data_IF_005153198569
#
_entry.id   IF_005153198569
#
_cell.length_a   1.000
_cell.length_b   1.000
_cell.length_c   1.000
_cell.angle_alpha   90.00
_cell.angle_beta   90.00
_cell.angle_gamma   90.00
#
_symmetry.space_group_name_H-M   'P 1'
#
loop_
_entity.id
_entity.type
_entity.pdbx_description
1 polymer ?
#
# COMPACT_ATOMS: atom_id res chain seq x y z
N UNK A 1 -10.12 -12.47 -9.26
CA UNK A 1 -8.38 -12.22 -9.00
C UNK A 1 -8.01 -12.95 -9.03
N UNK A 2 -6.78 -12.58 -9.40
CA UNK A 2 -5.59 -13.46 -9.16
C UNK A 2 -4.50 -13.02 -8.03
N UNK A 3 -4.56 -13.78 -6.98
CA UNK A 3 -3.56 -13.72 -5.74
C UNK A 3 -1.99 -14.38 -5.93
N UNK A 4 -1.16 -13.04 -5.96
CA UNK A 4 0.17 -13.56 -5.81
C UNK A 4 0.46 -13.46 -4.42
N UNK A 5 1.29 -14.62 -4.06
CA UNK A 5 2.38 -14.18 -2.89
C UNK A 5 3.35 -13.40 -2.99
N UNK A 6 3.66 -12.10 -1.86
CA UNK A 6 5.35 -11.61 -2.42
C UNK A 6 6.42 -12.07 -0.84
N UNK A 7 7.18 -11.84 -0.91
CA UNK A 7 8.31 -12.15 -0.29
C UNK A 7 7.74 -11.76 1.63
N UNK A 8 6.59 -10.77 1.45
CA UNK A 8 6.13 -10.96 3.35
C UNK A 8 4.99 -11.38 3.11
N UNK A 9 5.12 -12.33 4.41
CA UNK A 9 3.48 -13.23 5.02
C UNK A 9 2.79 -12.61 4.74
N UNK A 10 1.71 -12.58 4.17
CA UNK A 10 0.54 -12.48 4.20
C UNK A 10 0.18 -11.14 3.59
N UNK A 11 1.38 -10.38 2.46
CA UNK A 11 1.04 -9.10 1.95
C UNK A 11 0.91 -10.10 0.46
N UNK A 12 0.35 -9.55 -0.20
CA UNK A 12 -0.58 -10.09 -2.17
C UNK A 12 -0.43 -8.88 -2.61
N UNK A 13 0.17 -9.51 -4.20
CA UNK A 13 -0.26 -8.72 -5.17
C UNK A 13 -1.39 -9.28 -5.73
N UNK A 14 -2.32 -8.35 -6.03
CA UNK A 14 -3.77 -8.70 -6.96
C UNK A 14 -4.06 -8.17 -7.97
N UNK A 15 -3.95 -9.44 -9.28
CA UNK A 15 -4.05 -9.02 -10.76
C UNK A 15 -5.09 -9.35 -10.95
N UNK A 16 -5.95 -8.34 -11.90
CA UNK A 16 -6.87 -8.58 -12.41
C UNK A 16 -6.75 -9.64 -13.70
N UNK A 17 -8.40 -9.79 -13.44
CA UNK A 17 -8.68 -11.62 -14.27
C UNK A 17 -9.38 -10.44 -15.41
N UNK A 18 -9.16 -9.94 -16.84
CA UNK A 18 -9.64 -9.80 -17.49
C UNK A 18 -10.14 -10.19 -18.21
N UNK A 19 -11.19 -9.48 -18.74
CA UNK A 19 -12.43 -10.16 -19.82
C UNK A 19 -12.72 -8.80 -20.53
N UNK A 20 -11.36 -9.51 -21.99
CA UNK A 20 -11.40 -8.29 -23.18
C UNK A 20 -12.18 -8.16 -23.92
N UNK A 21 -12.88 -7.13 -25.07
CA UNK A 21 -13.36 -7.25 -26.04
C UNK A 21 -12.67 -5.64 -26.44
N UNK A 22 -13.47 -5.36 -27.86
CA UNK A 22 -12.97 -4.13 -28.68
C UNK A 22 -13.59 -2.82 -27.87
N UNK A 23 -14.02 -2.64 -26.73
CA UNK A 23 -14.02 -1.68 -26.28
C UNK A 23 -13.05 -1.39 -24.84
N UNK A 24 -12.20 -2.57 -24.98
CA UNK A 24 -11.08 -2.65 -23.47
C UNK A 24 -11.37 -4.03 -22.94
N UNK A 25 -11.55 -3.49 -21.48
CA UNK A 25 -11.52 -4.75 -20.39
C UNK A 25 -12.73 -4.36 -19.56
N UNK A 26 -13.02 -5.37 -18.83
CA UNK A 26 -13.90 -5.85 -17.45
C UNK A 26 -13.32 -6.56 -16.83
N UNK A 27 -13.55 -6.37 -15.54
CA UNK A 27 -12.38 -6.95 -14.15
C UNK A 27 -13.60 -6.62 -12.79
N UNK A 28 -13.57 -7.70 -12.40
CA UNK A 28 -13.88 -7.83 -10.70
C UNK A 28 -12.56 -6.93 -10.26
N UNK A 29 -12.53 -5.60 -9.86
CA UNK A 29 -11.19 -5.06 -8.94
C UNK A 29 -11.32 -5.67 -7.77
N UNK A 30 -12.60 -5.59 -7.18
CA UNK A 30 -12.32 -6.37 -5.41
C UNK A 30 -13.31 -6.84 -5.44
N UNK A 31 -13.68 -8.11 -4.29
CA UNK A 31 -14.80 -8.96 -4.38
C UNK A 31 -14.59 -9.40 -2.95
N UNK A 32 -15.50 -9.67 -2.18
CA UNK A 32 -16.05 -9.93 -0.65
C UNK A 32 -15.59 -11.54 -0.42
N UNK A 33 -16.40 -12.48 -1.33
CA UNK A 33 -16.51 -13.92 -1.22
C UNK A 33 -15.41 -14.73 -1.36
N UNK A 34 -14.17 -13.96 -2.92
CA UNK A 34 -13.12 -14.27 -3.48
C UNK A 34 -11.66 -13.92 -2.14
N UNK A 35 -11.76 -12.99 -1.45
CA UNK A 35 -11.22 -12.54 -0.30
C UNK A 35 -11.53 -13.53 0.78
N UNK A 36 -12.29 -13.42 1.41
CA UNK A 36 -12.78 -14.72 2.55
C UNK A 36 -12.64 -15.91 1.81
N UNK A 37 -12.95 -16.48 0.95
CA UNK A 37 -12.40 -17.75 0.52
C UNK A 37 -10.57 -18.01 0.57
N UNK A 38 -9.99 -16.88 0.69
CA UNK A 38 -8.48 -16.81 0.66
C UNK A 38 -8.16 -16.52 2.35
N UNK A 39 -9.28 -16.14 3.05
CA UNK A 39 -9.06 -16.04 4.46
C UNK A 39 -8.15 -14.68 4.79
N UNK A 40 -8.30 -13.82 3.45
CA UNK A 40 -8.16 -12.31 3.76
C UNK A 40 -9.20 -11.28 4.14
N UNK A 41 -9.14 -9.97 4.90
CA UNK A 41 -9.63 -9.52 5.61
C UNK A 41 -10.48 -8.49 4.02
N UNK A 42 -11.65 -8.77 3.83
CA UNK A 42 -13.31 -8.31 3.25
C UNK A 42 -13.94 -7.20 3.79
N UNK A 43 -13.65 -6.33 4.58
CA UNK A 43 -14.80 -5.26 5.22
C UNK A 43 -14.31 -3.85 5.21
N UNK A 44 -14.28 -3.84 4.11
CA UNK A 44 -14.16 -2.36 3.07
C UNK A 44 -14.71 -1.26 3.83
N UNK A 45 -14.56 -0.14 4.84
CA UNK A 45 -15.34 0.76 5.53
C UNK A 45 -15.57 2.06 4.70
N UNK A 46 -13.88 1.91 4.04
CA UNK A 46 -13.75 3.49 3.35
C UNK A 46 -12.94 3.31 2.18
N UNK A 47 -13.03 4.10 1.16
CA UNK A 47 -12.17 4.07 0.29
C UNK A 47 -11.87 5.87 0.19
N UNK A 48 -10.58 5.59 -1.01
CA UNK A 48 -9.41 6.89 -0.55
C UNK A 48 -9.11 7.25 -1.52
N UNK A 49 -8.72 8.57 -2.00
CA UNK A 49 -7.85 8.50 -3.17
C UNK A 49 -7.08 10.23 -2.88
N UNK A 50 -5.74 9.58 -3.32
CA UNK A 50 -4.90 10.57 -3.57
C UNK A 50 -4.14 10.90 -4.56
N UNK A 51 -4.02 12.12 -4.75
CA UNK A 51 -2.98 13.01 -6.58
C UNK A 51 -1.97 13.66 -5.62
N UNK A 52 -1.04 13.20 -7.14
CA UNK A 52 0.48 13.76 -6.86
C UNK A 52 0.83 14.38 -8.02
N UNK A 53 0.81 15.62 -7.95
CA UNK A 53 1.24 16.24 -8.44
C UNK A 53 2.38 16.15 -9.44
N UNK A 54 3.30 15.43 -8.42
CA UNK A 54 5.16 15.68 -9.14
C UNK A 54 5.01 14.03 -8.99
N UNK A 55 6.21 13.70 -9.68
CA UNK A 55 7.18 12.66 -10.32
C UNK A 55 8.03 12.99 -8.78
N UNK A 56 8.36 11.75 -7.82
CA UNK A 56 9.26 11.81 -6.53
C UNK A 56 7.98 12.64 -5.25
N UNK A 57 7.11 12.26 -5.29
CA UNK A 57 6.38 12.70 -4.32
C UNK A 57 6.22 11.74 -3.29
N UNK A 58 6.94 11.38 -2.17
CA UNK A 58 6.37 10.45 -1.35
C UNK A 58 5.26 10.57 -0.14
N UNK A 59 4.36 9.80 -0.01
CA UNK A 59 3.85 9.16 1.15
C UNK A 59 4.19 8.59 2.21
N UNK A 60 4.32 8.41 3.22
CA UNK A 60 4.40 7.79 4.51
C UNK A 60 5.76 7.53 4.98
N UNK A 61 5.96 6.57 5.77
CA UNK A 61 4.96 5.24 5.78
C UNK A 61 4.14 5.38 7.08
N UNK A 62 2.75 4.96 6.81
CA UNK A 62 1.95 4.72 7.88
C UNK A 62 0.96 3.39 8.18
N UNK A 63 0.86 3.22 9.42
CA UNK A 63 -0.31 2.44 9.78
C UNK A 63 -1.01 3.17 11.19
N UNK A 64 -2.29 2.29 11.38
CA UNK A 64 -2.48 2.45 12.85
C UNK A 64 -2.53 1.55 13.70
N UNK A 65 -2.40 1.91 14.90
CA UNK A 65 -1.78 1.14 16.36
C UNK A 65 -3.40 0.46 16.74
N UNK A 66 -2.78 -0.78 17.38
CA UNK A 66 -4.17 -1.76 18.14
C UNK A 66 -5.09 -0.37 19.10
N UNK A 67 -6.68 -0.92 19.16
CA UNK A 67 -7.19 -2.06 18.36
C UNK A 67 -7.47 -1.44 17.07
N UNK A 68 -6.82 -0.42 16.32
CA UNK A 68 -7.64 0.25 15.19
C UNK A 68 -6.92 0.16 13.91
N UNK A 69 -6.04 -0.98 14.00
CA UNK A 69 -5.34 -1.71 12.81
C UNK A 69 -5.82 -1.67 11.56
N UNK A 70 -5.61 -1.53 10.57
CA UNK A 70 -6.42 -1.35 9.12
C UNK A 70 -5.57 -2.21 7.90
N UNK A 71 -6.08 -2.82 7.35
CA UNK A 71 -5.40 -3.46 5.91
C UNK A 71 -6.13 -2.84 5.07
N UNK A 72 -5.50 -2.34 4.22
CA UNK A 72 -5.06 -1.60 3.11
C UNK A 72 -5.20 -2.51 1.64
N UNK A 73 -6.04 -1.66 0.65
CA UNK A 73 -6.09 -1.87 -1.00
C UNK A 73 -5.73 -1.09 -1.85
N UNK A 74 -4.54 -1.40 -1.80
CA UNK A 74 -3.68 -0.11 -2.60
C UNK A 74 -3.49 -0.31 -4.29
N UNK A 75 -4.12 0.67 -5.01
CA UNK A 75 -3.94 0.41 -6.41
C UNK A 75 -3.32 2.13 -6.69
N UNK A 76 -3.11 1.56 -7.60
CA UNK A 76 -2.61 3.25 -8.86
C UNK A 76 -3.63 3.33 -9.63
N UNK A 77 -4.29 4.22 -10.17
CA UNK A 77 -5.24 4.52 -11.26
C UNK A 77 -5.19 5.40 -12.14
N UNK A 78 -3.91 5.90 -12.14
CA UNK A 78 -3.34 6.69 -13.01
C UNK A 78 -2.36 7.01 -12.73
N UNK A 79 -1.00 7.04 -13.98
CA UNK A 79 0.18 7.17 -14.27
C UNK A 79 1.25 5.32 -12.98
N UNK A 80 2.05 6.18 -12.36
CA UNK A 80 2.83 4.72 -11.67
C UNK A 80 3.70 5.10 -10.22
N UNK A 81 3.52 4.44 -9.22
CA UNK A 81 4.28 4.60 -8.08
C UNK A 81 4.88 3.29 -7.92
N UNK A 82 5.95 3.49 -6.92
CA UNK A 82 6.79 2.66 -6.13
C UNK A 82 6.12 2.39 -4.93
N UNK A 83 5.00 1.46 -4.52
CA UNK A 83 4.33 0.82 -3.22
C UNK A 83 5.60 0.01 -2.41
N UNK A 84 5.55 0.44 -1.48
CA UNK A 84 6.48 0.01 -0.61
C UNK A 84 5.56 -0.29 1.03
N UNK A 85 5.80 -1.55 1.59
CA UNK A 85 5.47 -2.01 2.57
C UNK A 85 6.40 -2.71 4.09
N UNK A 86 6.20 -2.47 4.84
CA UNK A 86 7.27 -2.98 5.88
C UNK A 86 6.76 -3.58 6.69
N UNK A 87 6.52 -4.96 7.66
CA UNK A 87 6.11 -6.19 7.91
C UNK A 87 6.70 -5.38 9.81
N UNK A 88 5.31 -4.92 10.16
CA UNK A 88 5.96 -4.64 12.11
C UNK A 88 5.02 -5.49 12.72
N UNK A 89 5.00 -6.85 12.33
CA UNK A 89 4.18 -7.63 13.20
C UNK A 89 5.37 -8.63 14.18
N UNK A 90 5.37 -8.67 14.99
CA UNK A 90 6.35 -9.16 16.01
C UNK A 90 6.46 -10.66 15.67
N UNK A 91 5.46 -11.62 15.83
CA UNK A 91 4.90 -12.83 15.24
C UNK A 91 5.04 -13.00 13.67
N UNK A 92 5.91 -12.31 13.40
CA UNK A 92 5.57 -12.60 11.80
C UNK A 92 7.09 -12.72 11.58
N UNK A 93 7.35 -14.40 10.73
CA UNK A 93 8.25 -14.68 9.80
C UNK A 93 9.14 -13.90 8.87
N UNK A 94 8.24 -12.80 8.43
CA UNK A 94 9.18 -11.71 7.66
C UNK A 94 9.15 -10.12 8.64
N UNK A 95 8.86 -10.44 10.27
CA UNK A 95 9.18 -9.51 10.75
C UNK A 95 10.47 -8.50 10.39
N UNK A 96 10.19 -7.28 10.25
CA UNK A 96 10.87 -5.84 9.65
C UNK A 96 11.63 -5.95 8.59
N UNK A 97 11.05 -7.14 7.90
CA UNK A 97 11.31 -6.81 6.43
C UNK A 97 10.34 -6.26 5.81
N UNK A 98 10.60 -5.55 4.48
CA UNK A 98 10.46 -4.57 3.46
C UNK A 98 10.41 -5.26 1.98
N UNK A 99 9.06 -4.77 1.38
CA UNK A 99 8.77 -4.74 0.08
C UNK A 99 8.67 -3.55 -0.62
N UNK A 100 9.12 -3.67 -1.67
CA UNK A 100 8.67 -2.50 -3.12
C UNK A 100 8.35 -3.06 -4.13
N UNK A 101 7.03 -2.46 -4.49
CA UNK A 101 6.44 -3.15 -5.84
C UNK A 101 6.09 -1.71 -6.87
N UNK A 102 6.29 -2.04 -8.18
CA UNK A 102 5.71 -0.94 -8.91
C UNK A 102 4.34 -1.09 -9.26
N UNK A 103 3.49 -0.24 -8.99
CA UNK A 103 1.78 -0.18 -9.28
C UNK A 103 1.59 0.65 -10.63
N UNK A 104 0.75 0.50 -11.46
CA UNK A 104 0.78 1.65 -12.36
C UNK A 104 -0.56 1.39 -13.08
N UNK A 105 -1.49 2.17 -13.54
CA UNK A 105 -2.65 2.37 -14.28
C UNK A 105 -2.32 0.92 -15.62
N UNK A 106 -1.25 0.95 -16.04
CA UNK A 106 -0.82 -0.31 -17.00
C UNK A 106 -1.10 -1.39 -16.43
N UNK A 107 -0.50 -1.92 -14.90
CA UNK A 107 0.03 -3.39 -14.42
C UNK A 107 -1.78 -3.37 -13.86
N UNK A 108 -2.19 -2.49 -13.65
CA UNK A 108 -3.61 -2.20 -12.91
C UNK A 108 -3.44 -3.46 -11.84
N UNK A 109 -2.39 -3.59 -10.98
CA UNK A 109 -2.20 -4.46 -10.03
C UNK A 109 -3.05 -3.88 -8.81
N UNK A 110 -2.96 -4.06 -7.65
CA UNK A 110 -3.49 -3.91 -5.97
C UNK A 110 -2.65 -4.17 -5.40
N UNK A 111 -2.11 -3.61 -4.28
CA UNK A 111 -1.44 -4.31 -3.26
C UNK A 111 -2.19 -4.64 -2.29
N UNK A 112 -2.54 -5.98 -1.41
CA UNK A 112 -3.10 -6.38 -0.21
C UNK A 112 -2.16 -5.78 0.93
N UNK A 113 -2.10 -5.42 2.06
CA UNK A 113 -1.35 -5.24 3.04
C UNK A 113 -2.01 -4.79 4.15
N UNK A 114 -1.48 -6.44 5.19
CA UNK A 114 -2.85 -6.66 6.23
C UNK A 114 -2.49 -5.68 7.16
N UNK A 115 -3.20 -5.47 8.31
CA UNK A 115 -2.83 -5.15 9.95
C UNK A 115 -1.50 -5.63 10.57
N UNK A 116 -1.10 -4.76 10.84
CA UNK A 116 0.17 -4.63 11.38
C UNK A 116 1.25 -4.27 10.16
N UNK A 117 1.05 -3.87 9.49
CA UNK A 117 2.03 -3.37 8.33
C UNK A 117 2.57 -1.80 8.44
N UNK A 118 3.39 -1.22 8.16
CA UNK A 118 2.99 0.19 7.53
C UNK A 118 3.32 0.37 6.24
N UNK A 119 2.86 1.04 5.80
CA UNK A 119 2.50 1.14 4.31
C UNK A 119 3.34 2.86 3.84
N UNK A 120 3.42 2.64 2.50
CA UNK A 120 3.76 4.48 2.07
C UNK A 120 3.99 3.78 0.26
N UNK A 121 4.54 4.78 -0.50
CA UNK A 121 4.44 4.61 -1.91
C UNK A 121 5.33 6.03 -2.07
N UNK A 122 6.04 6.09 -2.94
CA UNK A 122 6.87 7.08 -3.94
C UNK A 122 6.04 7.28 -5.75
N UNK A 123 5.47 8.28 -5.76
CA UNK A 123 4.72 8.69 -7.29
C UNK A 123 6.23 8.99 -8.34
N UNK A 124 6.00 7.85 -9.05
CA UNK A 124 7.41 8.09 -10.57
C UNK A 124 6.88 8.73 -11.63
N UNK A 125 5.81 8.96 -11.83
CA UNK A 125 5.13 10.31 -12.69
C UNK A 125 4.30 11.09 -12.36
N UNK A 126 4.52 12.17 -13.11
CA UNK A 126 3.87 13.36 -12.65
C UNK A 126 1.92 13.09 -12.65
N UNK A 127 1.35 13.32 -12.16
CA UNK A 127 -0.04 13.50 -11.99
C UNK A 127 -0.49 11.92 -11.32
N UNK A 128 -0.07 11.54 -10.75
CA UNK A 128 -0.02 9.65 -10.18
C UNK A 128 -1.61 9.85 -8.97
N UNK A 129 -2.47 9.13 -9.53
CA UNK A 129 -3.57 8.85 -8.47
C UNK A 129 -3.45 7.79 -8.37
N UNK A 130 -3.70 7.58 -6.67
CA UNK A 130 -3.51 6.57 -5.76
C UNK A 130 -4.61 6.49 -5.44
N UNK A 131 -5.59 4.95 -5.42
CA UNK A 131 -7.16 4.51 -4.51
C UNK A 131 -6.67 3.82 -4.15
N UNK A 132 -7.52 3.61 -2.70
CA UNK A 132 -6.93 2.52 -1.90
C UNK A 132 -8.32 2.11 -0.72
N UNK A 133 -8.60 0.91 -0.32
CA UNK A 133 -9.62 0.90 0.60
C UNK A 133 -8.96 0.60 1.95
N UNK A 134 -9.98 0.50 2.66
CA UNK A 134 -9.04 0.66 4.27
C UNK A 134 -10.41 0.10 4.61
N UNK A 135 -9.98 -0.93 5.50
CA UNK A 135 -10.93 -1.80 6.65
C UNK A 135 -11.41 -1.47 8.29
N UNK A 136 -11.03 -0.14 8.41
CA UNK A 136 -11.51 0.85 9.37
C UNK A 136 -11.00 2.07 9.47
N UNK A 137 -12.14 2.65 9.41
CA UNK A 137 -12.26 4.15 9.91
C UNK A 137 -10.45 4.86 10.34
N UNK A 138 -10.39 6.14 9.82
CA UNK A 138 -9.41 6.72 9.95
C UNK A 138 -9.41 7.22 11.70
N UNK A 139 -8.47 6.91 12.32
CA UNK A 139 -8.36 7.64 13.90
C UNK A 139 -6.83 8.01 14.04
N UNK A 140 -6.90 9.29 14.19
CA UNK A 140 -5.77 10.32 14.57
C UNK A 140 -4.73 9.84 15.96
N UNK A 141 -5.35 9.64 16.93
CA UNK A 141 -4.77 8.94 18.03
C UNK A 141 -4.33 7.78 17.84
N UNK A 142 -4.69 6.87 17.15
CA UNK A 142 -3.77 5.91 16.71
C UNK A 142 -3.09 5.71 15.27
N UNK A 143 -3.04 6.65 14.80
CA UNK A 143 -1.87 6.77 13.53
C UNK A 143 -0.76 6.59 14.37
N UNK A 144 -0.18 5.83 13.22
CA UNK A 144 1.51 5.37 13.35
C UNK A 144 2.26 6.29 12.17
N UNK A 145 3.39 6.56 12.31
CA UNK A 145 4.08 6.12 11.39
C UNK A 145 5.88 5.99 11.74
N UNK A 146 6.57 5.70 10.55
CA UNK A 146 7.71 5.73 10.73
C UNK A 146 8.20 6.26 9.65
N UNK A 147 10.12 6.56 9.75
CA UNK A 147 10.56 7.63 8.97
C UNK A 147 10.69 6.95 7.94
N UNK A 148 10.33 7.29 6.17
CA UNK A 148 10.40 6.53 5.07
C UNK A 148 11.87 6.54 5.24
N UNK A 149 12.98 7.31 5.15
CA UNK A 149 14.89 6.38 5.58
C UNK A 149 15.29 6.35 6.56
N UNK A 150 14.41 5.26 7.72
CA UNK A 150 15.06 4.80 8.63
C UNK A 150 15.82 4.14 8.65
N UNK A 151 17.09 3.97 8.96
CA UNK A 151 18.01 2.92 8.54
C UNK A 151 18.22 1.36 9.05
N UNK A 152 17.18 1.10 10.02
CA UNK A 152 16.78 0.11 10.59
C UNK A 152 16.24 -0.87 9.26
N UNK A 153 15.48 -0.58 8.41
CA UNK A 153 14.70 -1.42 7.46
C UNK A 153 15.67 -1.07 5.84
N UNK A 154 16.29 0.08 6.02
CA UNK A 154 17.46 0.94 4.90
C UNK A 154 16.73 0.34 3.24
N UNK A 155 15.47 0.91 3.21
CA UNK A 155 14.50 1.02 2.38
C UNK A 155 15.44 1.56 1.01
N UNK A 156 15.08 0.73 -0.39
CA UNK A 156 15.68 1.66 -1.31
C UNK A 156 14.46 2.20 -2.54
N UNK A 157 14.36 3.45 -2.55
CA UNK A 157 13.61 4.68 -3.21
C UNK A 157 14.09 4.42 -4.50
N UNK A 158 13.53 3.59 -5.77
CA UNK A 158 13.62 4.00 -6.92
C UNK A 158 14.47 5.07 -7.69
N UNK A 159 14.10 6.41 -7.14
CA UNK A 159 14.74 7.83 -7.49
C UNK A 159 14.41 8.87 -6.71
N UNK A 160 15.15 9.74 -6.62
CA UNK A 160 14.65 11.12 -5.94
C UNK A 160 13.57 11.27 -4.95
N UNK A 161 13.79 11.59 -4.09
CA UNK A 161 12.52 12.20 -3.04
C UNK A 161 12.47 13.84 -3.48
N UNK A 162 11.76 14.10 -3.82
CA UNK A 162 11.58 15.86 -4.28
C UNK A 162 10.49 15.94 -3.80
N UNK A 163 9.37 15.72 -3.38
CA UNK A 163 8.41 16.02 -2.04
C UNK A 163 7.74 15.28 -1.79
N UNK A 164 7.92 16.23 0.08
CA UNK A 164 7.40 15.19 0.92
C UNK A 164 6.57 16.02 2.03
N UNK A 165 5.56 15.59 2.61
CA UNK A 165 5.05 16.75 3.88
C UNK A 165 5.85 16.71 5.35
N UNK A 166 5.67 17.54 5.96
CA UNK A 166 6.65 18.12 7.03
C UNK A 166 6.43 17.13 8.19
N UNK A 167 5.07 16.43 8.08
CA UNK A 167 4.61 15.35 8.98
C UNK A 167 5.47 14.03 8.74
N UNK A 168 5.09 13.84 7.37
CA UNK A 168 6.41 12.77 7.57
C UNK A 168 7.62 12.49 7.28
N UNK A 169 8.16 13.84 7.09
CA UNK A 169 9.43 13.69 6.87
C UNK A 169 10.17 14.04 8.71
N UNK A 170 9.16 14.10 9.33
CA UNK A 170 9.39 14.29 11.05
C UNK A 170 8.55 12.99 11.45
N UNK A 171 8.53 12.02 11.15
CA UNK A 171 8.73 10.80 11.93
C UNK A 171 9.30 10.74 12.06
N UNK A 172 9.39 9.26 13.81
CA UNK A 172 10.24 8.70 14.24
C UNK A 172 10.77 8.17 13.68
N UNK A 173 12.06 7.60 13.55
CA UNK A 173 12.96 5.91 13.19
C UNK A 173 11.65 4.90 14.41
N UNK A 174 11.49 3.30 13.50
CA UNK A 174 11.19 2.57 14.36
C UNK A 174 11.78 2.04 15.78
N UNK A 175 11.20 1.79 17.05
CA UNK A 175 12.12 1.66 18.51
C UNK A 175 11.34 0.06 19.00
N UNK A 176 10.69 -0.40 17.95
CA UNK A 176 10.95 -2.02 18.05
C UNK A 176 8.95 -1.88 18.99
#
# INVERSE_FOLDING_TARGET
>A
MLFKETKLKGVFLLNLEKIEDGRGFFSRLWCKKELEEKNLNADVVQSNISYNKKKGTLRGLHYQKAPYEETKYVRCTKGAMYDVVVDLRPDSPTYKQWLGVELSEENASMLYVPKGCAHGYLALEDHTEVTYFVTQFYKSDAEGGIRYDDKSFNIEWPIAITEISDKDKNRPDYEG
#
